data_IF_841102315282
#
_entry.id   IF_841102315282
#
_cell.length_a   1.000
_cell.length_b   1.000
_cell.length_c   1.000
_cell.angle_alpha   90.00
_cell.angle_beta   90.00
_cell.angle_gamma   90.00
#
_symmetry.space_group_name_H-M   'P 1'
#
loop_
_entity.id
_entity.type
_entity.pdbx_description
1 polymer ?
#
# COMPACT_ATOMS: atom_id res chain seq x y z
N UNK A 1 -24.80 -6.15 5.60
CA UNK A 1 -24.00 -5.72 5.79
C UNK A 1 -24.12 -4.20 5.78
N UNK A 2 -24.07 -3.90 7.19
CA UNK A 2 -24.61 -2.46 7.61
C UNK A 2 -23.37 -2.67 8.94
N UNK A 3 -22.22 -1.92 9.05
CA UNK A 3 -21.25 -0.89 9.50
C UNK A 3 -20.42 -0.26 9.06
N UNK A 4 -20.67 0.31 8.85
CA UNK A 4 -19.38 1.28 8.21
C UNK A 4 -19.58 2.57 8.97
N UNK A 5 -19.60 2.66 10.48
CA UNK A 5 -19.01 4.02 10.59
C UNK A 5 -18.65 4.96 9.88
N UNK A 6 -19.65 5.94 9.68
CA UNK A 6 -18.77 6.90 8.65
C UNK A 6 -18.01 7.09 9.14
N UNK A 7 -16.85 6.87 8.01
CA UNK A 7 -15.51 7.27 7.62
C UNK A 7 -15.52 9.02 7.40
N UNK A 8 -15.63 9.27 8.22
CA UNK A 8 -15.46 10.94 7.88
C UNK A 8 -13.80 11.41 8.62
N UNK A 9 -13.52 11.72 7.68
CA UNK A 9 -12.17 12.31 7.01
C UNK A 9 -12.37 13.97 7.73
N UNK A 10 -11.72 14.57 8.40
CA UNK A 10 -11.81 16.30 8.24
C UNK A 10 -11.59 16.45 6.94
N UNK A 11 -11.35 17.55 6.42
CA UNK A 11 -11.45 18.19 5.05
C UNK A 11 -9.64 18.66 5.31
N UNK A 12 -8.91 17.98 4.50
CA UNK A 12 -7.67 17.98 4.03
C UNK A 12 -7.24 18.98 3.91
N UNK A 13 -7.93 20.31 4.47
CA UNK A 13 -7.64 21.56 4.57
C UNK A 13 -7.00 22.23 5.69
N UNK A 14 -7.70 21.60 6.79
CA UNK A 14 -7.07 21.34 8.46
C UNK A 14 -6.36 20.29 8.55
N UNK A 15 -5.69 20.82 9.90
CA UNK A 15 -4.46 19.92 10.72
C UNK A 15 -4.93 18.39 10.63
N UNK A 16 -5.83 18.70 11.05
CA UNK A 16 -6.31 17.23 11.68
C UNK A 16 -6.76 16.34 10.23
N UNK A 17 -7.48 16.48 9.23
CA UNK A 17 -7.53 16.36 7.59
C UNK A 17 -6.27 16.84 7.05
N UNK A 18 -5.16 17.02 7.25
CA UNK A 18 -4.28 16.69 6.71
C UNK A 18 -3.14 15.17 6.93
N UNK A 19 -3.48 15.56 8.95
CA UNK A 19 -2.80 14.20 9.29
C UNK A 19 -3.46 12.83 9.25
N UNK A 20 -4.59 12.81 9.37
CA UNK A 20 -5.51 11.85 9.01
C UNK A 20 -5.37 10.97 7.38
N UNK A 21 -4.59 11.89 6.76
CA UNK A 21 -4.28 10.92 5.11
C UNK A 21 -2.97 11.11 4.78
N UNK A 22 -2.21 11.30 6.49
CA UNK A 22 -0.44 11.22 6.33
C UNK A 22 -0.10 12.43 4.95
N UNK A 23 -0.53 13.22 5.46
CA UNK A 23 0.19 14.41 3.92
C UNK A 23 1.16 14.90 5.06
N UNK A 24 1.85 15.38 4.63
CA UNK A 24 3.41 16.25 4.94
C UNK A 24 3.21 17.74 5.25
N UNK A 25 2.22 18.21 5.03
CA UNK A 25 1.91 19.56 5.78
C UNK A 25 1.24 19.48 6.70
N UNK A 26 0.35 17.88 6.93
CA UNK A 26 -0.26 17.78 8.80
C UNK A 26 1.01 17.85 9.57
N UNK A 27 1.99 16.73 9.29
CA UNK A 27 3.44 16.47 9.90
C UNK A 27 4.07 18.03 10.17
N UNK A 28 3.88 19.09 9.32
CA UNK A 28 4.38 20.35 9.68
C UNK A 28 4.46 20.88 10.64
N UNK A 29 2.86 21.11 10.82
CA UNK A 29 1.83 21.99 11.48
C UNK A 29 0.70 21.31 12.56
N UNK A 30 1.15 20.12 12.91
CA UNK A 30 0.45 19.04 13.99
C UNK A 30 1.11 19.29 15.12
N UNK A 31 0.01 19.44 16.44
CA UNK A 31 0.59 19.59 17.90
C UNK A 31 0.74 18.31 18.06
N UNK A 32 1.17 18.01 19.67
CA UNK A 32 0.82 16.95 20.08
C UNK A 32 -0.60 16.04 20.41
N UNK A 33 -1.40 16.95 20.81
CA UNK A 33 -2.71 16.46 20.74
C UNK A 33 -3.57 16.03 19.60
N UNK A 34 -2.90 16.63 18.25
CA UNK A 34 -3.63 16.33 17.23
C UNK A 34 -2.92 15.17 16.54
N UNK A 35 -1.98 14.58 16.29
CA UNK A 35 -1.07 13.14 16.50
C UNK A 35 -1.42 12.15 17.29
N UNK A 36 -1.93 12.77 18.58
CA UNK A 36 -2.41 11.59 19.35
C UNK A 36 -3.73 11.32 19.61
N UNK A 37 -4.74 11.88 18.82
CA UNK A 37 -5.86 11.80 18.74
C UNK A 37 -6.13 11.06 17.37
N UNK A 38 -4.87 11.34 16.00
CA UNK A 38 -4.87 10.64 14.90
C UNK A 38 -4.30 9.31 15.41
N UNK A 39 -3.74 8.82 16.58
CA UNK A 39 -2.88 7.42 16.92
C UNK A 39 -4.30 6.69 17.39
N UNK A 40 -5.07 7.36 18.03
CA UNK A 40 -6.27 6.83 18.63
C UNK A 40 -7.32 6.23 17.92
N UNK A 41 -7.51 6.67 16.60
CA UNK A 41 -8.37 5.87 15.73
C UNK A 41 -7.57 6.18 14.57
N UNK A 42 -8.09 5.09 13.67
CA UNK A 42 -7.20 4.74 12.50
C UNK A 42 -7.85 5.09 11.54
N UNK A 43 -6.97 5.84 10.30
CA UNK A 43 -7.32 6.52 9.51
C UNK A 43 -6.94 6.44 8.25
N UNK A 44 -6.41 5.13 7.96
CA UNK A 44 -5.71 4.34 6.51
C UNK A 44 -7.13 3.56 6.28
N UNK A 45 -7.41 4.47 4.95
CA UNK A 45 -8.71 4.15 3.62
C UNK A 45 -8.26 1.93 3.68
N UNK A 46 -7.13 1.80 3.55
CA UNK A 46 -6.56 0.31 3.42
C UNK A 46 -5.32 0.05 4.43
N UNK A 47 -5.20 -0.16 5.67
CA UNK A 47 -4.25 -0.39 6.43
C UNK A 47 -3.38 -1.01 5.95
N UNK A 48 -3.71 -2.40 4.54
CA UNK A 48 -2.58 -3.40 4.23
C UNK A 48 -1.76 -2.81 3.47
N UNK A 49 -1.88 -1.51 3.26
CA UNK A 49 -1.10 -1.16 2.41
C UNK A 49 -0.31 0.62 2.48
N UNK A 50 -0.39 1.22 3.66
CA UNK A 50 -0.41 2.54 4.32
C UNK A 50 0.13 2.77 5.24
N UNK A 51 1.54 3.33 4.87
CA UNK A 51 2.24 3.51 5.67
C UNK A 51 2.54 4.46 7.03
N UNK A 52 0.92 4.91 7.09
CA UNK A 52 0.83 5.80 8.43
C UNK A 52 1.75 5.58 9.46
N UNK A 53 1.75 4.08 10.11
CA UNK A 53 2.78 3.70 11.58
C UNK A 53 3.69 4.67 11.21
N UNK A 54 4.78 4.29 10.11
CA UNK A 54 5.91 5.16 10.46
C UNK A 54 5.57 6.70 10.37
N UNK A 55 5.06 7.10 9.89
CA UNK A 55 4.49 9.15 9.25
C UNK A 55 4.43 9.20 11.51
N UNK A 56 3.66 8.65 11.79
CA UNK A 56 2.85 8.72 13.06
C UNK A 56 3.68 8.61 14.36
N UNK A 57 4.64 7.53 14.42
CA UNK A 57 6.01 7.54 14.56
C UNK A 57 6.69 8.33 14.93
N UNK A 58 7.22 8.74 13.96
CA UNK A 58 7.92 9.92 13.84
C UNK A 58 7.52 11.31 14.15
N UNK A 59 6.04 11.52 14.47
CA UNK A 59 5.98 12.49 15.04
C UNK A 59 6.21 12.51 16.03
N UNK A 60 5.03 11.22 16.86
CA UNK A 60 5.35 11.21 18.41
C UNK A 60 6.89 11.10 19.05
N UNK A 61 7.71 10.63 18.21
CA UNK A 61 9.50 11.01 18.42
C UNK A 61 9.63 12.81 18.50
N UNK A 62 9.09 13.50 17.16
CA UNK A 62 9.84 14.93 16.77
C UNK A 62 8.93 15.67 18.00
N UNK A 63 7.95 15.32 18.47
CA UNK A 63 7.02 16.52 19.01
C UNK A 63 7.01 15.72 21.02
N UNK A 64 8.02 15.10 21.12
CA UNK A 64 8.37 14.14 22.57
C UNK A 64 6.99 13.51 22.77
N UNK A 65 5.75 12.96 22.12
CA UNK A 65 4.95 12.42 22.88
C UNK A 65 5.04 11.72 24.22
N UNK A 66 4.75 11.51 25.04
CA UNK A 66 5.05 10.25 25.90
C UNK A 66 4.71 8.90 25.61
N UNK A 67 5.37 8.24 25.26
CA UNK A 67 5.14 6.77 24.82
C UNK A 67 4.43 6.05 25.29
N UNK A 68 4.54 5.80 27.02
CA UNK A 68 3.47 5.94 28.00
C UNK A 68 1.98 5.96 27.46
N UNK A 69 1.88 6.94 27.18
CA UNK A 69 0.51 7.33 27.04
C UNK A 69 -0.28 5.80 26.09
N UNK A 70 0.88 5.68 24.84
CA UNK A 70 0.40 4.50 23.90
C UNK A 70 0.18 3.63 24.17
N UNK A 71 1.28 3.05 25.48
CA UNK A 71 1.06 2.04 26.16
C UNK A 71 0.11 1.54 26.55
N UNK A 72 -0.30 2.81 27.02
CA UNK A 72 -1.78 2.82 28.07
C UNK A 72 -3.09 2.99 26.74
N UNK A 73 -2.82 3.45 25.74
CA UNK A 73 -4.21 3.52 24.85
C UNK A 73 -3.89 1.94 24.36
N UNK A 74 -3.05 1.42 24.22
CA UNK A 74 -2.93 0.03 23.51
C UNK A 74 -3.46 -1.18 24.64
N UNK A 75 -3.51 -0.78 26.03
CA UNK A 75 -4.44 -1.84 26.75
C UNK A 75 -5.57 -1.17 27.39
N UNK A 76 -6.06 -0.49 26.57
CA UNK A 76 -7.69 0.08 26.74
C UNK A 76 -8.64 -1.10 26.09
N UNK A 77 -9.56 -1.24 26.83
CA UNK A 77 -10.54 -2.13 26.32
C UNK A 77 -11.31 -1.30 24.73
N UNK A 78 -10.69 -2.05 23.69
CA UNK A 78 -11.63 -1.33 22.59
C UNK A 78 -12.71 -2.13 22.13
N UNK A 79 -13.25 -2.71 23.06
CA UNK A 79 -14.43 -3.80 22.28
C UNK A 79 -14.68 -4.30 21.12
N UNK A 80 -15.44 -5.19 20.54
CA UNK A 80 -15.21 -5.47 19.41
C UNK A 80 -15.41 -5.26 18.38
N UNK A 81 -15.89 -3.72 18.36
CA UNK A 81 -16.26 -2.91 16.71
C UNK A 81 -14.91 -2.06 16.92
N UNK A 82 -13.82 -1.55 17.63
CA UNK A 82 -12.79 -0.63 17.69
C UNK A 82 -11.65 -1.59 16.89
N UNK A 83 -11.49 -2.86 16.55
CA UNK A 83 -10.18 -3.16 15.82
C UNK A 83 -9.16 -2.12 15.63
N UNK A 84 -9.55 -1.40 14.82
CA UNK A 84 -8.96 -0.35 14.46
C UNK A 84 -8.24 1.07 15.17
N UNK A 85 -8.74 1.22 16.59
CA UNK A 85 -7.68 1.99 17.31
C UNK A 85 -6.16 0.78 18.13
N UNK A 86 -6.43 0.07 18.18
CA UNK A 86 -5.80 -1.34 18.54
C UNK A 86 -4.72 -1.79 17.46
N UNK A 87 -4.91 -1.80 16.45
CA UNK A 87 -3.74 -1.99 15.03
C UNK A 87 -2.79 -1.10 14.91
N UNK A 88 -3.60 0.48 15.14
CA UNK A 88 -2.65 1.67 14.41
C UNK A 88 -1.47 1.63 15.67
N UNK A 89 -2.14 1.78 17.22
CA UNK A 89 -1.65 1.71 18.24
C UNK A 89 -0.27 1.03 18.48
N UNK A 90 -0.99 -0.59 18.19
CA UNK A 90 0.02 -1.35 17.75
C UNK A 90 1.26 -1.11 16.95
N UNK A 91 0.85 -1.07 15.62
CA UNK A 91 2.16 -0.32 14.63
C UNK A 91 2.87 0.89 15.29
N UNK A 92 2.64 2.09 15.31
CA UNK A 92 2.71 2.89 15.80
C UNK A 92 4.14 2.25 17.28
N UNK A 93 3.67 1.91 17.66
CA UNK A 93 4.59 1.10 18.86
C UNK A 93 5.70 0.17 18.72
N UNK A 94 5.43 -0.40 17.61
CA UNK A 94 6.18 -1.68 16.79
C UNK A 94 7.12 -0.88 16.06
N UNK A 95 7.08 0.43 15.23
CA UNK A 95 7.69 0.98 15.15
C UNK A 95 8.85 1.84 15.40
N UNK A 96 7.90 2.45 16.87
CA UNK A 96 9.22 3.42 18.71
C UNK A 96 10.26 2.19 18.56
N UNK A 97 9.63 0.88 19.16
CA UNK A 97 10.51 0.01 19.20
C UNK A 97 11.58 -0.60 18.79
N UNK A 98 11.35 -0.51 17.06
CA UNK A 98 12.58 -1.07 16.27
C UNK A 98 13.40 0.08 15.91
N UNK A 99 13.01 1.45 16.76
CA UNK A 99 14.01 2.51 16.43
C UNK A 99 14.57 2.76 18.02
N UNK A 100 14.40 1.61 18.81
CA UNK A 100 14.95 1.98 19.92
C UNK A 100 14.52 2.80 20.97
N UNK A 101 13.06 3.12 21.10
CA UNK A 101 12.63 3.36 21.83
C UNK A 101 12.25 2.43 23.44
N UNK A 102 13.04 3.11 24.19
CA UNK A 102 13.03 1.67 25.68
C UNK A 102 11.06 1.29 26.13
N UNK A 103 10.59 2.54 26.29
CA UNK A 103 9.19 2.50 26.91
C UNK A 103 8.70 1.25 26.36
N UNK A 104 8.66 1.21 24.60
CA UNK A 104 8.12 0.74 23.16
C UNK A 104 8.63 -0.82 23.82
N UNK A 105 10.36 -0.82 23.39
CA UNK A 105 10.63 -1.92 23.90
C UNK A 105 10.56 -3.12 25.07
N UNK A 106 9.85 -2.17 26.12
CA UNK A 106 9.95 -3.18 27.63
C UNK A 106 8.67 -3.54 27.47
N UNK A 107 7.35 -2.59 26.81
CA UNK A 107 6.03 -2.84 26.92
C UNK A 107 5.67 -3.59 25.83
N UNK A 108 5.74 -4.02 24.69
CA UNK A 108 5.52 -4.83 23.88
C UNK A 108 5.62 -6.19 24.23
N UNK A 109 6.91 -7.00 24.81
CA UNK A 109 7.09 -7.90 24.80
C UNK A 109 6.26 -7.90 26.62
N UNK A 110 6.36 -7.49 26.92
CA UNK A 110 5.00 -7.24 28.76
C UNK A 110 3.82 -8.10 27.92
N UNK A 111 3.23 -6.81 27.28
CA UNK A 111 1.96 -7.04 26.18
C UNK A 111 1.60 -8.57 25.55
N UNK A 112 2.84 -9.12 25.04
CA UNK A 112 2.75 -10.35 24.52
C UNK A 112 1.99 -11.76 25.76
N UNK A 113 2.59 -10.96 26.73
CA UNK A 113 2.89 -12.08 27.80
C UNK A 113 1.10 -12.12 28.43
N UNK A 114 0.58 -10.30 28.69
CA UNK A 114 -0.49 -10.88 29.38
C UNK A 114 -2.12 -10.51 28.04
N UNK A 115 -1.70 -9.45 27.26
CA UNK A 115 -2.74 -8.72 26.65
C UNK A 115 -3.49 -9.44 25.73
N UNK A 116 -4.69 -9.41 25.44
CA UNK A 116 -6.14 -9.94 24.54
C UNK A 116 -5.40 -10.17 23.01
N UNK A 117 -4.79 -9.15 22.55
CA UNK A 117 -3.89 -9.14 21.01
C UNK A 117 -2.83 -9.78 21.02
N UNK A 118 -2.18 -10.47 21.79
CA UNK A 118 -0.65 -10.72 22.18
C UNK A 118 -0.10 -11.53 20.64
N UNK A 119 -0.90 -12.24 19.88
CA UNK A 119 -0.36 -12.76 18.52
C UNK A 119 -0.44 -11.59 18.12
N UNK A 120 -1.19 -10.59 17.58
CA UNK A 120 -0.64 -9.65 16.48
C UNK A 120 0.11 -8.78 17.64
N UNK A 121 0.55 -8.43 18.23
CA UNK A 121 2.03 -7.86 18.39
C UNK A 121 3.39 -8.67 18.43
N UNK A 122 2.71 -10.08 19.15
CA UNK A 122 4.13 -11.17 18.52
C UNK A 122 4.73 -11.25 17.26
N UNK A 123 3.27 -11.01 16.30
CA UNK A 123 3.72 -11.38 14.72
C UNK A 123 4.07 -10.06 14.22
N UNK A 124 4.12 -8.89 14.64
CA UNK A 124 4.71 -7.51 14.53
C UNK A 124 5.82 -7.26 14.72
N UNK A 125 6.29 -7.57 15.74
CA UNK A 125 7.67 -7.83 16.76
C UNK A 125 9.03 -8.69 15.81
N UNK A 126 8.66 -9.96 15.88
CA UNK A 126 8.85 -11.27 15.06
C UNK A 126 9.24 -10.84 13.69
N UNK A 127 8.30 -10.19 12.96
CA UNK A 127 8.55 -9.57 11.61
C UNK A 127 9.47 -8.61 11.63
N UNK A 128 9.18 -7.50 12.37
CA UNK A 128 10.35 -6.32 12.02
C UNK A 128 11.18 -5.54 12.87
N UNK A 129 11.45 -6.29 14.39
CA UNK A 129 12.88 -6.17 15.33
C UNK A 129 13.87 -7.24 14.98
N UNK A 130 14.95 -7.18 15.40
CA UNK A 130 15.88 -8.24 15.40
C UNK A 130 15.71 -9.19 16.51
N UNK A 131 15.80 -10.54 15.95
CA UNK A 131 15.88 -11.63 16.74
C UNK A 131 15.68 -11.73 18.40
N UNK A 132 16.72 -11.20 18.66
CA UNK A 132 17.42 -11.15 19.72
C UNK A 132 16.41 -10.57 20.91
N UNK A 133 15.69 -9.53 20.27
CA UNK A 133 14.87 -8.78 20.95
C UNK A 133 13.09 -9.79 21.19
N UNK A 134 12.72 -10.96 20.93
CA UNK A 134 12.08 -11.53 20.82
C UNK A 134 11.74 -13.13 20.87
N UNK A 135 13.27 -13.55 20.56
CA UNK A 135 13.44 -15.13 20.96
C UNK A 135 12.77 -15.69 21.74
N UNK A 136 12.85 -15.54 23.16
CA UNK A 136 12.96 -15.47 24.20
C UNK A 136 11.62 -15.79 25.08
N UNK A 137 10.69 -15.67 23.92
CA UNK A 137 9.18 -15.31 24.48
C UNK A 137 8.63 -16.50 24.21
N UNK A 138 9.04 -17.39 23.55
CA UNK A 138 8.76 -18.87 23.23
C UNK A 138 7.82 -19.43 24.39
N UNK A 139 8.74 -19.78 25.59
CA UNK A 139 7.77 -20.11 27.01
C UNK A 139 6.98 -19.42 27.74
N UNK A 140 7.00 -18.45 27.21
CA UNK A 140 5.57 -17.39 27.94
C UNK A 140 4.35 -17.21 26.86
N UNK A 141 4.91 -17.81 25.15
CA UNK A 141 3.87 -17.84 24.54
C UNK A 141 2.73 -19.54 24.28
N UNK A 142 3.80 -20.56 24.69
CA UNK A 142 3.95 -21.77 24.72
C UNK A 142 2.29 -21.73 25.51
N UNK A 143 1.94 -21.70 26.46
CA UNK A 143 0.86 -21.87 27.47
C UNK A 143 -0.35 -20.92 26.50
N UNK A 144 -0.20 -19.90 26.02
CA UNK A 144 -1.19 -19.17 25.44
C UNK A 144 -1.19 -19.80 24.00
N UNK A 145 -1.10 -20.89 23.03
CA UNK A 145 -1.46 -21.53 22.04
C UNK A 145 -2.47 -21.96 21.92
N UNK A 146 -3.16 -22.54 23.32
CA UNK A 146 -3.87 -23.72 23.36
C UNK A 146 -5.34 -22.62 23.06
N UNK A 147 -6.25 -23.11 21.82
CA UNK A 147 -7.17 -22.37 21.67
C UNK A 147 -7.37 -21.48 20.79
N UNK A 148 -5.85 -21.19 20.36
CA UNK A 148 -6.19 -20.09 19.04
C UNK A 148 -5.13 -20.65 18.18
N UNK A 149 -5.00 -22.00 18.00
CA UNK A 149 -3.89 -22.86 16.82
C UNK A 149 -4.63 -22.50 15.27
N UNK A 150 -5.78 -22.41 15.59
CA UNK A 150 -6.48 -22.01 13.67
C UNK A 150 -6.57 -20.37 13.42
N UNK A 151 -5.81 -19.81 14.50
CA UNK A 151 -5.80 -18.34 14.36
C UNK A 151 -4.06 -17.59 13.75
N UNK A 152 -3.26 -18.58 13.59
CA UNK A 152 -1.69 -17.89 14.04
C UNK A 152 -1.42 -18.80 12.56
N UNK A 153 -0.77 -18.00 11.85
CA UNK A 153 -0.15 -17.59 10.68
C UNK A 153 1.05 -18.25 10.66
N UNK A 154 0.92 -19.66 10.48
CA UNK A 154 2.20 -20.57 10.84
C UNK A 154 3.45 -20.69 9.90
N UNK A 155 3.05 -19.51 8.68
CA UNK A 155 4.14 -19.42 7.01
C UNK A 155 5.23 -18.39 7.66
N UNK A 156 5.45 -17.82 8.58
CA UNK A 156 6.42 -16.92 9.03
C UNK A 156 6.51 -16.76 10.67
N UNK A 157 7.29 -16.12 10.77
CA UNK A 157 8.47 -15.54 12.44
C UNK A 157 7.31 -15.39 13.20
N UNK A 158 7.28 -15.40 14.51
CA UNK A 158 8.55 -16.20 14.89
C UNK A 158 8.18 -17.78 14.79
N UNK A 159 7.41 -18.22 14.25
CA UNK A 159 6.82 -19.77 13.99
C UNK A 159 8.13 -20.70 12.97
N UNK A 160 8.50 -19.86 12.28
CA UNK A 160 9.62 -20.87 11.71
C UNK A 160 10.81 -20.88 12.29
N UNK A 161 11.05 -19.81 12.79
CA UNK A 161 12.41 -19.93 13.93
C UNK A 161 12.64 -20.58 15.18
N UNK A 162 11.38 -20.65 15.56
CA UNK A 162 11.03 -22.16 16.41
C UNK A 162 10.76 -23.03 16.47
N UNK A 163 10.59 -23.52 15.01
CA UNK A 163 10.32 -24.59 14.59
C UNK A 163 11.49 -25.43 15.02
N UNK A 164 12.47 -24.80 15.18
CA UNK A 164 13.76 -25.72 15.02
C UNK A 164 14.30 -26.35 16.94
N UNK A 165 13.33 -25.57 17.47
CA UNK A 165 12.75 -25.76 19.42
C UNK A 165 11.99 -26.73 19.44
N UNK A 166 11.29 -26.45 18.89
CA UNK A 166 9.71 -27.54 19.32
C UNK A 166 9.35 -28.00 18.32
N UNK A 167 8.64 -29.30 18.01
CA UNK A 167 8.72 -30.01 17.43
C UNK A 167 6.92 -30.07 16.87
N UNK A 168 6.24 -29.29 17.84
CA UNK A 168 5.08 -29.36 17.74
C UNK A 168 4.51 -27.92 16.76
N UNK A 169 5.31 -27.22 16.67
CA UNK A 169 5.67 -25.77 16.11
C UNK A 169 6.02 -26.11 14.53
N UNK A 170 7.02 -27.23 14.71
CA UNK A 170 7.76 -28.04 13.40
C UNK A 170 6.99 -28.26 12.65
N UNK A 171 5.86 -29.41 13.43
CA UNK A 171 4.61 -29.60 12.67
C UNK A 171 3.42 -28.86 12.33
N UNK A 172 3.25 -28.10 12.59
CA UNK A 172 1.93 -26.90 12.14
C UNK A 172 2.93 -26.46 10.97
N UNK A 173 4.30 -25.84 11.10
CA UNK A 173 4.78 -25.11 10.10
C UNK A 173 4.84 -25.62 8.60
N UNK A 174 5.34 -27.14 8.67
CA UNK A 174 5.22 -28.05 8.10
C UNK A 174 3.73 -28.33 7.40
N UNK A 175 2.41 -28.57 7.99
CA UNK A 175 1.92 -28.68 7.84
C UNK A 175 1.15 -27.14 6.63
N UNK A 176 1.09 -26.31 7.14
CA UNK A 176 0.95 -24.63 6.65
C UNK A 176 1.72 -24.95 4.99
N UNK A 177 2.75 -25.46 4.48
CA UNK A 177 3.51 -24.98 3.47
C UNK A 177 2.23 -24.98 2.33
N UNK A 178 2.55 -24.61 1.24
CA UNK A 178 1.84 -24.41 -0.01
C UNK A 178 2.19 -25.81 -0.41
N UNK A 179 0.77 -26.81 -1.06
CA UNK A 179 1.16 -27.98 -1.54
C UNK A 179 1.82 -27.32 -3.26
N UNK A 180 2.24 -28.63 -3.40
CA UNK A 180 3.50 -28.62 -5.17
C UNK A 180 2.53 -27.89 -5.70
N UNK A 181 3.10 -26.86 -6.77
CA UNK A 181 2.20 -26.48 -7.88
C UNK A 181 1.68 -27.18 -8.63
N UNK A 182 0.63 -26.61 -9.05
CA UNK A 182 -0.32 -27.48 -9.97
C UNK A 182 0.36 -28.34 -11.31
N UNK A 183 0.06 -29.15 -12.03
CA UNK A 183 0.79 -29.60 -13.08
C UNK A 183 0.19 -28.65 -14.13
N UNK A 184 1.08 -28.66 -15.41
CA UNK A 184 0.94 -28.25 -17.00
C UNK A 184 -0.06 -28.91 -17.21
N UNK A 185 -1.18 -27.76 -17.94
CA UNK A 185 -1.93 -28.60 -19.56
C UNK A 185 -1.16 -29.17 -20.21
N UNK A 186 -1.57 -30.35 -21.32
CA UNK A 186 -1.12 -30.54 -22.20
C UNK A 186 -1.71 -30.07 -23.74
N UNK A 187 -3.18 -29.40 -23.06
CA UNK A 187 -4.36 -28.76 -24.36
C UNK A 187 -3.43 -28.34 -25.50
N UNK A 188 -3.81 -27.77 -26.17
CA UNK A 188 -3.35 -26.99 -27.69
C UNK A 188 -3.47 -25.02 -26.91
N UNK A 189 -2.58 -24.20 -27.23
CA UNK A 189 -3.40 -22.99 -27.15
C UNK A 189 -4.83 -23.17 -27.78
N UNK A 190 -5.21 -23.37 -29.00
CA UNK A 190 -6.36 -23.31 -29.72
C UNK A 190 -7.60 -23.74 -29.17
N UNK A 191 -7.26 -25.26 -28.39
CA UNK A 191 -8.11 -25.86 -27.80
C UNK A 191 -8.56 -24.87 -26.33
N UNK A 192 -7.72 -24.51 -25.48
CA UNK A 192 -7.41 -23.59 -24.52
C UNK A 192 -8.50 -22.30 -24.42
N UNK A 193 -8.27 -21.84 -25.86
CA UNK A 193 -9.16 -20.52 -26.49
C UNK A 193 -10.23 -21.04 -26.94
N UNK A 194 -10.69 -21.89 -26.69
CA UNK A 194 -12.01 -22.43 -27.39
C UNK A 194 -12.60 -22.79 -26.17
N UNK A 195 -11.87 -23.25 -25.17
CA UNK A 195 -12.45 -23.31 -23.73
C UNK A 195 -13.06 -22.03 -22.98
N UNK A 196 -12.07 -20.77 -23.51
CA UNK A 196 -12.28 -19.67 -22.59
C UNK A 196 -13.54 -19.27 -23.34
N UNK A 197 -13.47 -19.37 -24.67
CA UNK A 197 -14.95 -18.71 -25.38
C UNK A 197 -16.38 -19.42 -24.68
N UNK A 198 -16.08 -20.55 -23.83
CA UNK A 198 -16.95 -21.15 -23.19
C UNK A 198 -17.19 -21.12 -21.79
N UNK A 199 -16.52 -20.08 -21.29
CA UNK A 199 -16.45 -19.69 -19.89
C UNK A 199 -15.26 -20.83 -18.89
N UNK A 200 -14.35 -21.18 -19.35
CA UNK A 200 -13.57 -21.73 -18.92
C UNK A 200 -12.33 -20.60 -18.03
N UNK A 201 -12.19 -21.13 -16.83
CA UNK A 201 -11.59 -20.28 -15.92
C UNK A 201 -9.98 -20.72 -16.16
N UNK A 202 -10.28 -22.43 -15.56
CA UNK A 202 -8.90 -23.08 -16.08
C UNK A 202 -8.21 -22.52 -16.86
N UNK A 203 -8.50 -22.82 -18.39
CA UNK A 203 -8.44 -22.65 -19.43
C UNK A 203 -7.90 -21.29 -19.37
N UNK A 204 -7.91 -20.52 -19.30
CA UNK A 204 -7.92 -18.33 -19.43
C UNK A 204 -6.64 -18.29 -17.98
N UNK A 205 -6.55 -19.59 -17.24
CA UNK A 205 -5.18 -19.02 -16.14
C UNK A 205 -4.22 -19.84 -16.89
N UNK A 206 -4.23 -21.09 -17.67
CA UNK A 206 -3.16 -21.75 -18.00
C UNK A 206 -2.71 -21.05 -19.23
N UNK A 207 -3.39 -20.40 -19.95
CA UNK A 207 -2.72 -19.35 -21.18
C UNK A 207 -2.51 -18.20 -20.69
N UNK A 208 -2.36 -17.75 -19.43
CA UNK A 208 -2.02 -16.77 -18.67
C UNK A 208 -0.67 -17.03 -17.90
N UNK A 209 -0.37 -18.44 -17.78
CA UNK A 209 0.92 -19.09 -17.22
C UNK A 209 1.80 -19.50 -18.11
N UNK A 210 1.26 -19.77 -19.79
CA UNK A 210 2.34 -19.38 -20.78
C UNK A 210 2.66 -18.17 -21.24
N UNK A 211 1.94 -17.47 -20.58
CA UNK A 211 2.52 -15.99 -21.25
C UNK A 211 1.50 -15.26 -22.17
N UNK A 212 1.88 -14.25 -22.87
CA UNK A 212 1.15 -13.32 -23.27
C UNK A 212 0.57 -14.15 -24.68
N UNK A 213 -1.04 -13.89 -25.00
CA UNK A 213 -1.90 -14.59 -26.34
C UNK A 213 -2.23 -13.46 -27.02
N UNK A 214 -1.51 -13.30 -28.02
CA UNK A 214 -2.46 -12.11 -28.44
C UNK A 214 -3.85 -12.75 -29.28
N UNK A 215 -4.09 -14.39 -29.85
CA UNK A 215 -4.88 -14.53 -29.86
C UNK A 215 -6.88 -14.40 -29.11
N UNK A 216 -5.98 -13.86 -28.05
CA UNK A 216 -7.09 -13.73 -27.15
C UNK A 216 -8.18 -12.10 -27.47
N UNK A 217 -7.36 -11.44 -27.95
CA UNK A 217 -7.83 -10.07 -28.75
C UNK A 217 -9.13 -10.23 -29.29
N UNK A 218 -8.91 -11.60 -30.27
CA UNK A 218 -10.21 -11.94 -31.19
C UNK A 218 -11.53 -12.58 -30.36
N UNK A 219 -11.13 -12.68 -29.05
CA UNK A 219 -12.35 -13.08 -28.17
C UNK A 219 -12.80 -12.24 -27.31
N UNK A 220 -12.66 -10.75 -27.58
CA UNK A 220 -13.31 -10.11 -26.22
C UNK A 220 -14.47 -9.47 -26.23
N UNK A 221 -15.49 -9.54 -27.42
CA UNK A 221 -16.35 -9.74 -27.75
C UNK A 221 -17.33 -10.77 -27.68
N UNK A 222 -16.90 -12.31 -27.42
CA UNK A 222 -17.30 -13.60 -26.85
C UNK A 222 -17.37 -14.05 -25.88
N UNK A 223 -16.80 -13.01 -24.99
CA UNK A 223 -16.10 -14.27 -23.68
C UNK A 223 -17.42 -14.12 -22.34
N UNK A 224 -17.29 -14.67 -21.72
CA UNK A 224 -18.98 -14.18 -20.74
C UNK A 224 -18.23 -13.29 -19.94
N UNK A 225 -19.80 -12.86 -18.87
CA UNK A 225 -19.37 -12.05 -18.21
C UNK A 225 -18.28 -12.18 -16.61
N UNK A 226 -18.60 -13.44 -16.19
CA UNK A 226 -17.99 -13.74 -14.96
C UNK A 226 -16.22 -13.76 -15.32
N UNK A 227 -15.73 -13.95 -16.82
CA UNK A 227 -14.56 -13.73 -17.02
C UNK A 227 -13.72 -12.50 -17.24
N UNK A 228 -14.77 -10.91 -17.72
CA UNK A 228 -14.38 -10.16 -17.69
C UNK A 228 -12.88 -9.74 -16.94
N UNK A 229 -13.07 -9.72 -15.70
CA UNK A 229 -11.80 -9.15 -15.10
C UNK A 229 -10.31 -9.90 -15.33
N UNK A 230 -10.77 -11.29 -14.87
CA UNK A 230 -9.48 -12.30 -15.41
C UNK A 230 -8.87 -12.19 -16.97
N UNK A 231 -9.95 -12.12 -18.21
CA UNK A 231 -9.85 -11.87 -19.03
C UNK A 231 -8.76 -10.75 -19.91
N UNK A 232 -9.20 -9.53 -18.93
CA UNK A 232 -8.62 -8.24 -18.90
C UNK A 232 -7.36 -8.14 -18.62
N UNK A 233 -7.49 -8.85 -17.36
CA UNK A 233 -6.30 -8.98 -16.54
C UNK A 233 -5.23 -9.58 -18.16
N UNK A 234 -5.56 -10.77 -18.40
CA UNK A 234 -4.96 -11.44 -19.13
C UNK A 234 -4.32 -10.79 -20.93
N UNK A 235 -5.14 -9.98 -21.19
CA UNK A 235 -5.01 -9.10 -22.07
C UNK A 235 -4.30 -7.57 -21.85
N UNK A 236 -4.21 -7.16 -20.97
CA UNK A 236 -3.24 -6.17 -20.83
C UNK A 236 -1.40 -6.77 -20.75
N UNK A 237 -1.47 -8.12 -20.54
CA UNK A 237 -0.33 -9.05 -20.35
C UNK A 237 0.76 -8.65 -22.15
N UNK A 238 -0.57 -8.79 -22.98
CA UNK A 238 -0.18 -8.46 -24.30
C UNK A 238 0.63 -7.23 -25.07
N UNK A 239 0.27 -6.22 -24.19
CA UNK A 239 1.11 -4.97 -23.98
C UNK A 239 0.75 -4.31 -25.74
N UNK A 240 1.74 -3.99 -26.28
CA UNK A 240 1.73 -2.79 -27.54
C UNK A 240 0.75 -3.30 -28.48
N UNK A 241 0.71 -4.68 -28.79
CA UNK A 241 0.03 -5.01 -29.94
C UNK A 241 -1.08 -5.49 -29.78
N UNK A 242 -1.56 -5.18 -28.67
CA UNK A 242 -3.05 -4.41 -28.19
C UNK A 242 -3.86 -3.41 -28.53
N UNK A 243 -3.22 -2.11 -28.67
CA UNK A 243 -3.13 -1.13 -28.68
C UNK A 243 -4.54 -0.56 -29.52
N UNK A 244 -4.42 -1.58 -30.99
CA UNK A 244 -5.28 -0.90 -31.87
C UNK A 244 -6.79 -1.60 -31.42
N UNK A 245 -7.50 -2.44 -30.72
CA UNK A 245 -8.24 -2.95 -30.26
C UNK A 245 -8.54 -2.08 -28.78
N UNK A 246 -7.87 -1.48 -28.06
CA UNK A 246 -7.79 -0.93 -26.97
C UNK A 246 -8.31 0.61 -27.07
N UNK A 247 -8.15 1.01 -28.53
CA UNK A 247 -8.74 1.98 -28.56
C UNK A 247 -10.08 1.91 -29.19
N UNK A 248 -10.83 0.87 -29.90
CA UNK A 248 -11.63 0.51 -30.33
C UNK A 248 -12.61 0.68 -28.56
N UNK A 249 -12.23 -0.36 -27.88
CA UNK A 249 -12.65 -0.49 -26.85
C UNK A 249 -13.24 0.67 -25.79
N UNK A 250 -11.94 1.20 -25.65
CA UNK A 250 -11.88 2.88 -25.29
C UNK A 250 -12.89 3.73 -25.80
N UNK A 251 -13.45 3.54 -26.97
CA UNK A 251 -14.36 4.69 -27.62
C UNK A 251 -15.77 4.19 -26.58
N UNK A 252 -16.11 2.97 -26.01
CA UNK A 252 -17.37 2.40 -25.72
C UNK A 252 -17.61 2.28 -24.19
N UNK A 253 -17.61 3.39 -23.16
CA UNK A 253 -17.40 3.00 -22.05
C UNK A 253 -18.12 2.11 -21.23
N UNK A 254 -19.45 1.53 -21.88
CA UNK A 254 -20.08 0.35 -22.28
C UNK A 254 -19.55 -0.93 -22.04
N UNK A 255 -18.31 -0.85 -22.62
CA UNK A 255 -17.75 -2.13 -23.36
C UNK A 255 -17.05 -2.77 -22.28
N UNK A 256 -16.91 -3.91 -22.01
CA UNK A 256 -16.49 -4.67 -20.44
C UNK A 256 -15.26 -4.54 -20.22
N UNK A 257 -14.62 -4.33 -21.57
CA UNK A 257 -12.88 -4.45 -21.57
C UNK A 257 -13.05 -2.61 -21.42
N UNK A 258 -13.28 -2.04 -21.20
CA UNK A 258 -13.40 -0.60 -21.47
C UNK A 258 -12.08 -0.32 -20.67
N UNK A 259 -12.13 -0.84 -19.01
CA UNK A 259 -10.95 -0.48 -17.97
C UNK A 259 -9.32 -0.87 -18.62
N UNK A 260 -9.35 -2.30 -19.16
CA UNK A 260 -7.95 -2.94 -19.43
C UNK A 260 -8.15 -2.27 -20.10
N UNK A 261 -8.60 -1.58 -21.56
CA UNK A 261 -8.27 -0.45 -22.53
C UNK A 261 -7.63 0.78 -22.47
N UNK A 262 -8.33 1.23 -21.08
CA UNK A 262 -7.72 2.36 -20.60
C UNK A 262 -6.22 2.18 -20.08
N UNK A 263 -5.74 0.86 -19.48
CA UNK A 263 -4.58 0.50 -18.88
C UNK A 263 -3.88 0.23 -19.92
N UNK A 264 -3.77 -0.50 -21.16
CA UNK A 264 -3.14 -0.62 -21.75
C UNK A 264 -2.80 0.80 -22.82
N UNK A 265 -3.60 1.44 -22.96
CA UNK A 265 -3.43 3.03 -23.16
C UNK A 265 -2.57 3.75 -22.63
N UNK A 266 -2.78 3.68 -21.59
CA UNK A 266 -1.94 3.85 -20.36
C UNK A 266 -0.83 3.99 -20.57
N UNK A 267 -0.36 2.10 -20.50
CA UNK A 267 0.56 1.98 -20.64
C UNK A 267 1.80 2.22 -22.04
N UNK A 268 1.23 2.01 -23.23
CA UNK A 268 1.42 1.65 -24.57
C UNK A 268 0.97 2.85 -25.54
N UNK A 269 -0.05 3.44 -25.09
CA UNK A 269 -0.81 4.58 -26.65
C UNK A 269 -0.21 5.85 -26.41
N UNK A 270 -0.02 6.27 -27.05
CA UNK A 270 0.53 7.56 -27.83
C UNK A 270 -0.46 8.90 -27.36
N UNK A 271 0.23 10.07 -27.44
CA UNK A 271 -0.86 11.50 -27.44
C UNK A 271 -2.03 11.36 -27.37
N UNK A 272 -2.10 10.73 -28.94
CA UNK A 272 -3.79 10.39 -29.41
C UNK A 272 -5.04 10.33 -28.37
N UNK A 273 -4.31 9.26 -27.14
CA UNK A 273 -5.18 8.42 -26.13
C UNK A 273 -5.70 9.10 -25.66
N UNK A 274 -5.31 10.62 -24.96
CA UNK A 274 -5.39 11.51 -23.50
C UNK A 274 -6.83 11.57 -23.69
N UNK A 275 -7.76 11.59 -24.32
CA UNK A 275 -9.25 11.55 -24.22
C UNK A 275 -9.91 10.79 -23.68
N UNK A 276 -9.17 9.74 -23.86
CA UNK A 276 -9.73 8.20 -23.30
C UNK A 276 -9.17 8.15 -21.68
N UNK A 277 -8.25 8.37 -21.74
CA UNK A 277 -7.30 8.33 -20.23
C UNK A 277 -8.23 9.33 -19.38
N UNK A 278 -8.68 10.51 -19.66
CA UNK A 278 -9.47 11.35 -19.13
C UNK A 278 -11.07 11.04 -18.72
N UNK A 279 -11.54 10.05 -19.91
CA UNK A 279 -12.65 9.21 -19.29
C UNK A 279 -12.67 8.16 -18.40
N UNK A 280 -11.59 7.41 -18.78
CA UNK A 280 -11.49 6.49 -17.64
C UNK A 280 -11.13 7.17 -15.86
N UNK A 281 -10.17 8.52 -16.15
CA UNK A 281 -10.36 8.57 -14.48
C UNK A 281 -11.80 9.43 -14.41
N UNK A 282 -12.52 10.02 -15.08
CA UNK A 282 -14.20 10.66 -14.66
C UNK A 282 -15.02 9.44 -14.30
N UNK A 283 -14.53 7.93 -14.76
CA UNK A 283 -15.48 7.00 -15.31
C UNK A 283 -15.23 6.41 -13.22
N UNK A 284 -13.60 6.56 -13.22
CA UNK A 284 -13.42 5.98 -11.49
C UNK A 284 -13.88 7.12 -10.17
N UNK A 285 -13.66 8.57 -10.93
CA UNK A 285 -14.55 9.07 -9.88
C UNK A 285 -15.77 9.12 -9.42
N UNK A 286 -16.15 8.42 -10.34
CA UNK A 286 -18.21 8.46 -10.56
C UNK A 286 -18.16 7.39 -9.83
N UNK A 287 -17.82 6.64 -9.30
CA UNK A 287 -17.67 5.50 -8.37
C UNK A 287 -17.54 5.25 -6.94
N UNK A 288 -18.84 5.12 -6.04
CA UNK A 288 -19.04 5.66 -4.76
C UNK A 288 -17.99 5.10 -4.32
N UNK A 289 -16.93 5.42 -3.37
CA UNK A 289 -16.25 4.60 -2.63
C UNK A 289 -14.81 4.16 -2.97
N UNK A 290 -14.62 4.14 -4.39
CA UNK A 290 -13.73 3.58 -5.13
C UNK A 290 -12.57 4.60 -5.06
N UNK A 291 -11.13 4.51 -4.67
CA UNK A 291 -10.27 5.22 -4.47
C UNK A 291 -8.72 4.58 -4.97
N UNK A 292 -9.19 3.79 -5.69
CA UNK A 292 -8.03 3.18 -5.84
C UNK A 292 -8.25 2.68 -7.56
N UNK A 293 -7.23 2.72 -8.09
CA UNK A 293 -6.86 2.19 -9.31
C UNK A 293 -6.71 3.64 -10.42
N UNK A 294 -6.04 4.47 -9.58
CA UNK A 294 -5.50 6.04 -10.64
C UNK A 294 -4.31 5.95 -10.89
N UNK A 295 -3.40 5.10 -10.06
CA UNK A 295 -2.14 5.61 -10.18
C UNK A 295 -1.50 5.05 -12.07
N UNK A 296 -2.13 3.78 -12.14
CA UNK A 296 -1.67 3.28 -14.16
C UNK A 296 -2.01 4.79 -15.10
N UNK A 297 -3.22 5.38 -14.89
CA UNK A 297 -3.81 6.84 -15.06
C UNK A 297 -2.83 7.83 -14.91
N UNK A 298 -2.36 7.94 -14.16
CA UNK A 298 -1.83 9.34 -13.84
C UNK A 298 -0.24 8.77 -13.92
N UNK A 299 0.46 7.50 -14.20
CA UNK A 299 1.50 6.99 -15.20
C UNK A 299 1.25 7.52 -16.81
N UNK A 300 0.32 6.95 -17.13
CA UNK A 300 -0.18 6.84 -18.49
C UNK A 300 -0.30 8.85 -18.78
N UNK A 301 -1.63 9.78 -18.40
CA UNK A 301 -0.80 11.11 -18.26
C UNK A 301 0.50 11.58 -18.25
N UNK A 302 1.35 11.00 -17.51
CA UNK A 302 2.89 11.79 -17.46
C UNK A 302 3.45 10.93 -18.44
N UNK A 303 3.49 9.81 -18.91
CA UNK A 303 3.81 9.47 -20.20
C UNK A 303 3.24 9.94 -21.67
N UNK A 304 2.06 9.98 -21.68
CA UNK A 304 2.00 10.15 -23.00
C UNK A 304 1.34 11.79 -23.09
N UNK A 305 1.79 13.04 -21.74
CA UNK A 305 1.76 14.43 -21.98
C UNK A 305 0.56 14.77 -21.54
N UNK A 306 -0.64 14.45 -20.95
CA UNK A 306 -2.16 14.46 -20.84
C UNK A 306 -2.23 15.94 -20.08
N UNK A 307 -1.68 17.02 -20.21
CA UNK A 307 -1.63 18.10 -19.03
C UNK A 307 -3.40 18.77 -18.58
N UNK A 308 -4.34 18.31 -19.45
CA UNK A 308 -6.02 18.38 -19.39
C UNK A 308 -6.02 17.52 -17.55
N UNK A 309 -5.25 16.33 -17.33
CA UNK A 309 -5.40 15.56 -15.89
C UNK A 309 -4.80 16.60 -14.96
N UNK A 310 -4.01 17.89 -15.18
CA UNK A 310 -3.30 18.15 -13.54
C UNK A 310 -4.45 18.80 -12.82
N UNK A 311 -5.35 19.52 -12.54
CA UNK A 311 -6.17 19.55 -11.52
C UNK A 311 -6.76 18.35 -10.71
N UNK A 312 -6.82 16.92 -11.37
CA UNK A 312 -7.71 15.46 -11.27
C UNK A 312 -6.28 15.28 -10.06
N UNK A 313 -4.84 15.18 -10.38
CA UNK A 313 -3.92 14.71 -9.85
C UNK A 313 -3.80 15.53 -8.47
N UNK A 314 -3.72 17.04 -9.11
CA UNK A 314 -3.30 18.33 -7.84
C UNK A 314 -4.81 17.53 -6.84
N UNK A 315 -6.18 17.37 -7.06
CA UNK A 315 -7.18 16.34 -6.44
C UNK A 315 -6.59 15.54 -5.61
N UNK A 316 -6.67 14.15 -6.13
CA UNK A 316 -6.06 12.57 -5.99
C UNK A 316 -5.23 12.98 -5.06
N UNK A 317 -3.90 13.86 -4.80
CA UNK A 317 -2.55 13.98 -3.60
C UNK A 317 -3.27 14.19 -2.17
N UNK A 318 -4.51 14.55 -1.94
CA UNK A 318 -5.23 14.81 -0.94
C UNK A 318 -6.24 13.32 -0.47
N UNK A 319 -6.45 12.42 -1.18
CA UNK A 319 -7.09 11.48 -1.09
C UNK A 319 -7.01 10.91 0.20
N UNK A 320 -7.69 9.54 0.33
CA UNK A 320 -6.99 8.61 1.72
C UNK A 320 -6.65 7.60 1.36
N UNK A 321 -6.30 7.36 0.47
CA UNK A 321 -5.86 6.31 -0.46
C UNK A 321 -4.21 6.83 -0.98
N UNK A 322 -3.60 6.37 0.31
CA UNK A 322 -2.52 7.11 0.23
C UNK A 322 -1.36 6.29 -0.84
N UNK A 323 -1.26 5.28 -0.98
CA UNK A 323 -0.53 4.55 -1.75
C UNK A 323 -0.30 4.49 -3.40
N UNK A 324 -1.07 4.96 -4.28
CA UNK A 324 -0.81 5.56 -5.04
C UNK A 324 -0.24 7.09 -5.27
N UNK A 325 0.01 7.92 -4.63
CA UNK A 325 0.06 9.03 -4.23
C UNK A 325 1.65 9.77 -4.95
N UNK A 326 2.40 8.49 -4.90
CA UNK A 326 3.83 8.65 -5.68
C UNK A 326 3.69 8.81 -7.42
N UNK A 327 2.62 7.89 -7.87
CA UNK A 327 2.30 7.98 -8.81
C UNK A 327 1.75 9.81 -9.44
N UNK A 328 0.77 9.97 -8.48
CA UNK A 328 0.63 11.95 -8.78
C UNK A 328 1.54 12.42 -8.55
N UNK A 329 2.46 12.69 -8.11
CA UNK A 329 3.95 13.53 -7.55
C UNK A 329 4.20 12.98 -9.04
N UNK A 330 4.91 11.90 -9.17
CA UNK A 330 5.63 11.99 -10.84
C UNK A 330 4.60 12.53 -11.83
N UNK A 331 4.02 12.07 -11.63
CA UNK A 331 2.79 12.70 -13.28
C UNK A 331 2.83 14.60 -12.78
N UNK A 332 2.75 15.01 -11.98
CA UNK A 332 2.95 16.76 -11.59
C UNK A 332 4.04 16.85 -11.97
N UNK A 333 5.33 16.55 -11.61
CA UNK A 333 6.55 16.67 -11.91
C UNK A 333 6.50 16.29 -13.19
N UNK A 334 6.07 15.56 -13.85
CA UNK A 334 6.59 15.62 -15.20
C UNK A 334 5.90 16.38 -16.55
N UNK A 335 4.29 16.49 -15.98
CA UNK A 335 3.52 17.78 -15.97
C UNK A 335 3.36 18.85 -16.43
N UNK A 336 4.36 19.34 -15.26
CA UNK A 336 4.10 20.80 -14.89
C UNK A 336 5.16 20.77 -13.81
N UNK A 337 6.45 20.77 -14.16
CA UNK A 337 7.64 20.96 -13.14
C UNK A 337 7.36 22.19 -12.32
N UNK A 338 7.11 23.04 -13.10
CA UNK A 338 7.08 24.55 -11.77
C UNK A 338 5.84 24.61 -11.26
N UNK A 339 4.68 24.35 -11.42
CA UNK A 339 3.76 23.66 -10.34
C UNK A 339 3.61 22.94 -9.04
N UNK A 340 4.63 21.69 -9.39
CA UNK A 340 5.04 20.91 -8.83
C UNK A 340 6.30 20.61 -7.36
N UNK A 341 6.69 21.82 -6.92
CA UNK A 341 7.29 22.58 -6.06
C UNK A 341 6.87 22.03 -4.30
N UNK A 342 6.07 22.44 -4.70
CA UNK A 342 4.85 22.54 -3.50
C UNK A 342 4.97 21.27 -3.17
N UNK A 343 4.03 20.22 -4.03
CA UNK A 343 4.20 19.04 -3.79
C UNK A 343 5.05 18.08 -3.39
N UNK A 344 6.44 18.22 -4.27
CA UNK A 344 7.93 17.97 -3.70
C UNK A 344 8.36 18.50 -2.70
N UNK A 345 8.05 19.46 -2.21
CA UNK A 345 8.54 19.79 -0.46
C UNK A 345 7.78 18.91 0.36
N UNK A 346 6.51 19.40 0.44
CA UNK A 346 5.69 18.25 1.15
C UNK A 346 6.04 17.20 1.10
N UNK A 347 6.43 16.16 -0.07
CA UNK A 347 6.51 14.97 0.10
C UNK A 347 7.57 14.72 0.91
N UNK A 348 8.58 15.35 0.93
CA UNK A 348 9.69 14.90 2.47
C UNK A 348 8.98 14.49 3.80
N UNK A 349 7.58 14.97 3.93
CA UNK A 349 6.76 14.25 5.23
C UNK A 349 5.94 13.89 4.72
N UNK A 350 5.75 12.97 3.95
CA UNK A 350 4.56 12.53 3.41
C UNK A 350 4.64 11.21 4.03
N UNK A 351 3.44 10.26 4.23
CA UNK A 351 3.34 8.79 4.82
C UNK A 351 4.22 7.90 4.16
N UNK A 352 3.76 8.05 2.96
CA UNK A 352 4.92 7.30 1.80
C UNK A 352 5.69 7.24 1.33
N UNK A 353 6.45 6.21 1.36
CA UNK A 353 8.24 6.02 1.81
C UNK A 353 8.27 6.30 0.20
N UNK A 354 8.03 6.26 -0.78
CA UNK A 354 8.14 5.97 -2.20
C UNK A 354 7.46 7.61 -2.64
N UNK A 355 7.02 8.31 -2.20
CA UNK A 355 6.56 9.64 -2.30
C UNK A 355 7.71 10.35 -1.62
N UNK A 356 8.11 10.27 -0.14
CA UNK A 356 9.15 10.56 0.49
C UNK A 356 11.11 10.17 -0.38
N UNK A 357 10.87 8.83 -0.98
CA UNK A 357 12.04 8.99 -1.95
C UNK A 357 12.25 9.71 -3.06
N UNK A 358 11.04 9.98 -3.93
CA UNK A 358 10.87 10.67 -5.11
C UNK A 358 11.22 12.49 -5.05
N UNK A 359 10.49 12.66 -3.68
CA UNK A 359 10.49 14.12 -3.35
C UNK A 359 11.97 14.04 -2.82
N UNK A 360 12.70 13.40 -2.06
CA UNK A 360 13.89 13.65 -1.92
C UNK A 360 14.97 14.02 -2.97
N UNK A 361 14.68 12.73 -4.01
CA UNK A 361 15.50 13.00 -5.29
C UNK A 361 15.66 14.15 -6.39
N UNK A 362 14.12 14.72 -6.19
CA UNK A 362 13.89 15.68 -7.08
C UNK A 362 13.49 17.37 -6.24
N UNK A 363 13.50 17.70 -4.94
CA UNK A 363 12.98 19.13 -4.05
C UNK A 363 14.44 20.07 -4.75
N UNK A 364 14.10 21.31 -5.28
CA UNK A 364 14.97 22.14 -4.87
C UNK A 364 15.57 22.74 -4.24
N UNK A 365 16.95 22.83 -4.10
CA UNK A 365 17.29 22.78 -2.58
C UNK A 365 17.44 24.12 -2.28
N UNK A 366 17.15 24.31 -0.57
CA UNK A 366 17.11 25.58 0.06
C UNK A 366 18.03 24.95 1.45
N UNK A 367 18.36 25.93 2.21
CA UNK A 367 19.06 25.55 3.44
C UNK A 367 17.99 24.72 4.74
N UNK A 368 16.55 25.05 4.59
CA UNK A 368 15.96 24.28 5.15
C UNK A 368 15.45 22.79 4.32
N UNK A 369 15.34 22.71 2.89
CA UNK A 369 15.24 21.36 2.57
C UNK A 369 16.01 20.71 2.58
N UNK A 370 17.77 21.27 2.34
CA UNK A 370 19.02 20.05 3.29
C UNK A 370 19.04 19.92 4.78
N UNK A 371 18.76 20.51 5.38
CA UNK A 371 18.44 20.24 6.93
C UNK A 371 17.28 19.06 7.17
N UNK A 372 16.06 19.09 5.96
CA UNK A 372 15.10 18.12 6.40
C UNK A 372 15.75 17.07 5.89
N UNK A 373 16.62 17.06 4.59
CA UNK A 373 16.89 15.67 3.50
C UNK A 373 18.49 14.85 4.78
N UNK A 374 19.06 16.00 6.04
CA UNK A 374 19.71 15.36 6.69
C UNK A 374 19.30 14.40 7.57
N UNK A 375 17.90 14.69 8.07
CA UNK A 375 17.53 14.01 8.63
C UNK A 375 16.82 13.14 8.05
N UNK A 376 16.05 12.97 6.78
CA UNK A 376 15.87 11.75 6.34
C UNK A 376 16.87 10.52 6.00
N UNK A 377 18.37 11.16 5.93
CA UNK A 377 19.00 10.11 5.99
C UNK A 377 19.25 9.29 6.86
N UNK A 378 19.22 9.92 7.89
CA UNK A 378 19.89 9.40 9.54
C UNK A 378 18.58 8.90 10.27
N UNK A 379 17.58 8.89 9.93
CA UNK A 379 16.67 8.49 10.37
C UNK A 379 16.37 7.32 10.39
N UNK A 380 16.49 6.14 11.71
CA UNK A 380 16.19 5.20 12.09
C UNK A 380 15.10 3.87 11.36
N UNK A 381 13.94 5.32 11.22
CA UNK A 381 12.95 4.71 11.32
C UNK A 381 12.59 4.82 9.80
N UNK A 382 13.32 5.31 9.15
CA UNK A 382 13.30 5.45 7.70
C UNK A 382 14.14 4.03 6.53
N UNK A 383 13.10 3.95 5.42
CA UNK A 383 13.62 3.10 4.63
C UNK A 383 14.67 3.10 3.92
N UNK A 384 15.45 2.64 3.09
CA UNK A 384 17.09 2.49 2.88
C UNK A 384 17.26 3.38 1.67
N UNK A 385 15.72 2.88 0.85
CA UNK A 385 15.91 3.60 -0.31
C UNK A 385 15.34 4.79 -0.09
N UNK A 386 14.73 5.78 0.74
CA UNK A 386 14.51 7.17 1.00
C UNK A 386 16.00 7.75 1.22
N UNK A 387 16.52 6.71 2.50
CA UNK A 387 17.73 7.65 3.11
C UNK A 387 19.28 7.68 2.27
N UNK A 388 19.07 6.72 0.95
CA UNK A 388 20.01 6.84 0.03
C UNK A 388 19.54 8.13 -0.65
N UNK A 389 18.05 8.41 -1.24
CA UNK A 389 18.00 9.12 -1.90
C UNK A 389 18.41 10.11 -1.60
N UNK A 390 18.32 10.97 -0.35
CA UNK A 390 18.34 11.93 0.61
C UNK A 390 20.21 12.13 0.74
N UNK A 391 20.72 10.84 0.97
CA UNK A 391 22.12 11.29 0.76
C UNK A 391 22.26 11.31 -0.36
N UNK A 392 22.28 10.76 -1.58
CA UNK A 392 22.75 11.52 -2.93
C UNK A 392 22.28 12.52 -3.12
N UNK A 393 20.97 13.27 -2.92
CA UNK A 393 20.61 14.84 -3.03
C UNK A 393 21.47 15.71 -2.43
N UNK A 394 22.16 15.56 -1.17
CA UNK A 394 22.46 16.45 -0.66
C UNK A 394 24.03 16.10 -0.95
N UNK A 395 24.77 15.29 -1.17
CA UNK A 395 26.49 15.22 -1.85
C UNK A 395 26.65 15.47 -3.23
N UNK A 396 25.37 15.44 -3.47
CA UNK A 396 25.47 16.05 -5.09
C UNK A 396 25.58 17.50 -5.10
N UNK A 397 25.92 18.05 -6.39
CA UNK A 397 26.26 19.46 -6.59
C UNK A 397 25.11 20.60 -6.55
#
# INVERSE_FOLDING_TARGET
>A
MGFLSEWYYDSPRTVAGALQRGLGRGAVRAGPDDVFACVRRDYRWNWSVDERAVYLARLVRDLRLPVGRLVDLLREDHGEDDDNAFGNTREVLTVLGRAGDPTALDALPAYVRDGPGWLDVLHDIAHDWPRELWDDLLPLVAPRMAGVEDMIFWAGPPWTDWAERDGWIAARVAASRPGPPRPVSDDTVEDLLAAVRTGDRAALRELDRRGPQPALLDLADAVPADLHGSFGSAVCKIGAPAVPHARTWAARPEHPLFWSACLILAEHGDESDGPALLRAWAWLDGRDGMLCGFEDLAKGFARIGVRAGLPKLRRAWCTPHTFERAAYLRALVALDPGGAERFLTEGLWDCEGDVREFAAAHVPLSAVIRRRLDVLRDDPMETPEVRAAAAARIGGP
#
